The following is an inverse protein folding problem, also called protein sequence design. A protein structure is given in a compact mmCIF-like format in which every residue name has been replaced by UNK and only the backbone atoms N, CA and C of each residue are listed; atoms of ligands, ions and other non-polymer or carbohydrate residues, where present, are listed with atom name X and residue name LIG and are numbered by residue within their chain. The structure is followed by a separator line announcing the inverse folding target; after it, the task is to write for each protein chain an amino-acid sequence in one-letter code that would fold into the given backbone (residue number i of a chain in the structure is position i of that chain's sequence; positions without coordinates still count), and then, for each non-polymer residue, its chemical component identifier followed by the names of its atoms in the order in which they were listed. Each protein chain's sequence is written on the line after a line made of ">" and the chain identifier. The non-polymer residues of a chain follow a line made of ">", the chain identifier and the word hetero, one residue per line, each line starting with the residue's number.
data_IF_824706234187
#
_entry.id   IF_824706234187
#
_cell.length_a   1.000
_cell.length_b   1.000
_cell.length_c   1.000
_cell.angle_alpha   90.00
_cell.angle_beta   90.00
_cell.angle_gamma   90.00
#
_symmetry.space_group_name_H-M   'P 1'
#
loop_
_entity.id
_entity.type
_entity.pdbx_description
1 polymer ?
#
# COMPACT_ATOMS: atom_id res chain seq x y z
N UNK A 1 -0.45 5.55 -9.84
CA UNK A 1 1.08 5.85 -9.41
C UNK A 1 2.12 5.12 -8.61
N UNK A 2 3.16 5.39 -9.55
CA UNK A 2 4.29 4.69 -8.59
C UNK A 2 4.90 5.66 -7.81
N UNK A 3 4.98 4.88 -7.03
CA UNK A 3 6.10 5.74 -5.63
C UNK A 3 7.31 5.29 -5.59
N UNK A 4 7.78 6.58 -6.18
CA UNK A 4 9.30 6.32 -6.86
C UNK A 4 10.24 5.92 -5.38
N UNK A 5 11.68 4.94 -5.81
CA UNK A 5 12.13 4.09 -5.36
C UNK A 5 12.88 5.68 -4.27
N UNK A 6 13.77 6.80 -5.07
CA UNK A 6 14.28 7.57 -4.36
C UNK A 6 13.68 9.25 -5.02
N UNK A 7 14.35 10.28 -4.12
CA UNK A 7 13.88 11.29 -4.43
C UNK A 7 15.33 11.96 -4.47
N UNK A 8 15.61 13.44 -5.48
CA UNK A 8 16.62 13.97 -5.52
C UNK A 8 16.04 15.21 -4.72
N UNK A 9 17.12 15.53 -3.74
CA UNK A 9 16.53 16.93 -3.04
C UNK A 9 18.12 17.69 -2.57
N UNK A 10 18.61 18.86 -3.38
CA UNK A 10 19.77 19.25 -3.62
C UNK A 10 20.83 18.43 -3.75
N UNK A 11 20.96 17.79 -4.94
CA UNK A 11 21.90 17.11 -5.37
C UNK A 11 22.10 15.79 -4.45
N UNK A 12 21.44 15.32 -3.60
CA UNK A 12 21.71 13.87 -2.61
C UNK A 12 20.25 13.29 -2.92
N UNK A 13 20.73 11.95 -3.05
CA UNK A 13 19.43 11.26 -3.49
C UNK A 13 18.86 10.74 -2.01
N UNK A 14 17.49 10.59 -1.49
CA UNK A 14 17.02 9.84 -0.61
C UNK A 14 16.41 9.14 -1.04
N UNK A 15 16.28 8.23 -0.77
CA UNK A 15 15.51 6.44 -0.24
C UNK A 15 13.62 6.59 -0.06
N UNK A 16 13.78 6.50 -0.69
CA UNK A 16 11.71 6.82 -0.06
C UNK A 16 11.54 5.20 0.46
N UNK A 17 11.26 5.38 2.18
CA UNK A 17 10.84 4.03 3.10
C UNK A 17 10.13 4.12 3.52
N UNK A 18 8.81 5.50 3.26
CA UNK A 18 7.70 5.62 4.24
C UNK A 18 6.51 6.07 3.38
N UNK A 19 5.77 5.69 3.59
CA UNK A 19 4.51 6.70 2.95
C UNK A 19 3.64 7.39 4.18
N UNK A 20 3.44 8.60 4.14
CA UNK A 20 2.81 9.96 5.59
C UNK A 20 1.50 8.59 5.72
N UNK A 21 1.00 9.34 6.70
CA UNK A 21 -0.27 9.34 7.52
C UNK A 21 -1.41 10.12 5.98
N UNK A 22 -2.13 9.58 5.69
CA UNK A 22 -3.29 10.28 4.43
C UNK A 22 -2.74 10.58 3.15
N UNK A 23 -1.62 9.95 3.05
CA UNK A 23 -0.86 11.11 1.68
C UNK A 23 -1.64 10.67 0.87
N UNK A 24 -2.65 9.88 0.33
CA UNK A 24 -3.34 9.95 -0.88
C UNK A 24 -4.58 9.78 -0.09
N UNK A 25 -5.07 10.28 0.98
CA UNK A 25 -6.18 9.78 1.32
C UNK A 25 -7.53 10.80 0.73
N UNK A 26 -8.84 10.39 0.23
CA UNK A 26 -9.62 10.69 -0.39
C UNK A 26 -9.41 11.17 -2.66
N UNK A 27 -8.27 10.85 -2.51
CA UNK A 27 -7.75 10.71 -3.83
C UNK A 27 -8.70 9.45 -4.67
N UNK A 28 -9.63 10.10 -5.21
CA UNK A 28 -10.83 9.42 -6.34
C UNK A 28 -10.29 9.17 -7.40
N UNK A 29 -8.96 10.21 -7.94
CA UNK A 29 -8.37 9.74 -9.18
C UNK A 29 -7.32 8.34 -9.22
N UNK A 30 -6.95 7.96 -8.04
CA UNK A 30 -5.70 7.42 -7.92
C UNK A 30 -6.60 5.74 -8.54
N UNK A 31 -6.26 5.29 -9.62
CA UNK A 31 -6.53 3.85 -9.97
C UNK A 31 -6.09 2.33 -9.37
N UNK A 32 -4.29 2.56 -9.65
CA UNK A 32 -3.46 2.09 -9.30
C UNK A 32 -2.57 2.70 -8.46
N UNK A 33 -1.84 1.54 -7.86
CA UNK A 33 -0.48 1.92 -6.84
C UNK A 33 0.40 0.99 -6.79
N UNK A 34 2.07 1.37 -6.95
CA UNK A 34 2.93 0.23 -6.63
C UNK A 34 3.64 0.67 -5.30
N UNK A 35 3.37 0.07 -4.73
CA UNK A 35 4.58 0.03 -3.38
C UNK A 35 5.89 -0.84 -3.75
N UNK A 36 7.12 -0.25 -3.46
CA UNK A 36 8.45 -0.22 -3.61
C UNK A 36 8.70 -1.33 -2.65
N UNK A 37 10.43 -1.60 -2.89
CA UNK A 37 10.81 -2.67 -2.40
C UNK A 37 11.24 -2.54 -0.99
N UNK A 38 11.43 -1.04 -1.03
CA UNK A 38 12.30 -0.46 -0.16
C UNK A 38 10.73 0.32 1.36
N UNK A 39 9.74 0.00 0.69
CA UNK A 39 9.18 1.22 1.52
C UNK A 39 8.65 -0.48 3.18
N UNK A 40 9.58 0.73 4.31
CA UNK A 40 8.97 -0.12 5.63
C UNK A 40 7.85 0.01 6.64
N UNK A 41 7.43 1.65 5.98
CA UNK A 41 6.14 2.29 6.88
C UNK A 41 5.60 2.62 6.20
N UNK A 42 4.05 2.56 6.52
CA UNK A 42 2.82 2.73 5.72
C UNK A 42 1.86 3.75 6.95
N UNK A 43 1.33 4.91 6.76
CA UNK A 43 1.02 5.62 7.56
C UNK A 43 -0.87 5.35 7.87
N UNK A 44 -1.27 5.88 8.97
CA UNK A 44 -2.78 5.61 9.20
C UNK A 44 -3.33 6.40 8.14
N UNK A 45 -4.67 5.95 7.47
CA UNK A 45 -5.71 5.97 6.48
C UNK A 45 -4.45 6.49 5.56
N UNK A 46 -3.28 6.07 5.12
CA UNK A 46 -2.49 6.55 3.60
C UNK A 46 -3.52 6.47 2.26
N UNK A 47 -3.79 5.28 2.35
CA UNK A 47 -4.94 5.35 1.02
C UNK A 47 -6.63 5.34 1.31
N UNK A 48 -7.15 5.99 2.44
CA UNK A 48 -8.20 5.60 2.59
C UNK A 48 -8.89 6.59 1.79
N UNK A 49 -10.19 5.92 1.68
CA UNK A 49 -11.39 6.36 0.94
C UNK A 49 -10.98 6.58 -0.62
N UNK A 50 -9.74 6.11 -1.19
CA UNK A 50 -9.82 6.16 -2.41
C UNK A 50 -10.23 5.17 -3.09
N UNK A 51 -11.80 5.96 -3.54
CA UNK A 51 -12.76 4.80 -3.61
C UNK A 51 -12.55 4.28 -5.47
N UNK A 52 -11.78 4.97 -6.23
CA UNK A 52 -11.22 4.23 -7.94
C UNK A 52 -9.92 3.30 -7.58
N UNK A 53 -9.36 3.33 -6.11
CA UNK A 53 -8.43 2.34 -6.19
C UNK A 53 -8.79 0.90 -6.41
N UNK A 54 -8.58 0.15 -7.89
CA UNK A 54 -8.61 -0.90 -7.72
C UNK A 54 -7.33 -2.43 -8.10
N UNK A 55 -6.64 -1.64 -8.43
CA UNK A 55 -5.09 -2.40 -8.03
C UNK A 55 -3.74 -1.87 -7.43
N UNK A 56 -3.45 -2.41 -6.50
CA UNK A 56 -2.37 -2.49 -4.95
C UNK A 56 -1.22 -3.34 -5.25
N UNK A 57 -0.43 -3.20 -5.62
CA UNK A 57 0.72 -3.85 -5.60
C UNK A 57 2.02 -3.59 -4.87
N UNK A 58 2.60 -4.31 -3.68
CA UNK A 58 3.33 -4.61 -2.93
C UNK A 58 4.39 -5.14 -3.31
N UNK A 59 5.25 -4.90 -3.54
CA UNK A 59 6.71 -5.61 -3.58
C UNK A 59 7.49 -5.78 -2.32
N UNK A 60 7.46 -4.89 -1.42
CA UNK A 60 8.16 -4.76 -0.36
C UNK A 60 7.61 -6.27 0.58
N UNK A 61 8.43 -6.85 1.07
CA UNK A 61 8.98 -7.77 1.89
C UNK A 61 8.67 -7.27 3.64
N UNK A 62 9.30 -6.04 3.93
CA UNK A 62 9.88 -5.43 5.12
C UNK A 62 8.94 -5.03 5.62
N UNK A 63 7.78 -4.51 5.33
CA UNK A 63 6.37 -4.27 6.12
C UNK A 63 5.86 -5.25 7.31
N UNK A 64 5.33 -4.86 8.31
CA UNK A 64 4.69 -5.71 9.09
C UNK A 64 3.57 -4.73 9.59
N UNK A 65 3.02 -6.07 10.52
CA UNK A 65 1.24 -5.81 11.25
C UNK A 65 1.50 -4.21 11.56
N UNK A 66 2.80 -3.92 12.42
CA UNK A 66 2.87 -3.09 13.06
C UNK A 66 3.70 -1.19 12.89
N UNK A 67 3.63 -1.52 11.28
CA UNK A 67 4.45 -0.87 10.66
C UNK A 67 3.27 0.00 9.39
N UNK A 68 2.09 -0.66 9.77
CA UNK A 68 1.40 -0.16 8.47
C UNK A 68 0.23 0.50 9.44
N UNK A 69 -0.04 1.53 9.31
CA UNK A 69 -1.27 2.21 10.24
C UNK A 69 -2.64 1.86 9.98
N UNK A 70 -3.30 2.11 10.86
CA UNK A 70 -4.70 2.29 10.74
C UNK A 70 -5.30 2.06 9.53
N UNK A 71 -6.44 1.42 9.07
CA UNK A 71 -7.55 1.98 8.32
C UNK A 71 -6.39 2.29 7.04
N UNK A 72 -5.43 2.04 6.73
CA UNK A 72 -4.26 2.35 5.67
C UNK A 72 -5.17 2.17 4.55
N UNK A 73 -6.13 1.39 3.76
CA UNK A 73 -6.19 0.57 2.48
C UNK A 73 -8.17 0.90 3.03
N UNK A 74 -8.57 1.01 3.72
CA UNK A 74 -10.19 1.21 4.66
C UNK A 74 -10.70 2.10 2.92
N UNK A 75 -11.79 1.47 2.50
CA UNK A 75 -13.02 2.99 1.62
C UNK A 75 -12.29 2.62 0.51
N UNK A 76 -11.30 1.80 0.35
CA UNK A 76 -11.23 1.72 -1.50
C UNK A 76 -11.39 0.84 -2.23
N UNK A 77 -11.67 0.87 -3.45
CA UNK A 77 -12.50 0.25 -4.83
C UNK A 77 -12.55 -1.23 -4.25
N UNK A 78 -14.61 -1.42 -3.97
CA UNK A 78 -15.02 -2.70 -3.75
C UNK A 78 -14.52 -3.87 -4.03
N UNK A 79 -13.62 -4.16 -5.30
CA UNK A 79 -13.53 -5.47 -6.12
C UNK A 79 -11.89 -5.19 -6.40
N UNK A 80 -11.16 -4.51 -5.23
CA UNK A 80 -9.40 -4.45 -5.68
C UNK A 80 -8.94 -5.49 -5.33
N UNK A 81 -7.48 -5.58 -5.90
CA UNK A 81 -7.13 -6.46 -6.46
C UNK A 81 -5.34 -6.36 -5.47
N UNK A 82 -4.95 -6.42 -4.51
CA UNK A 82 -3.88 -6.42 -3.55
C UNK A 82 -2.94 -7.46 -4.26
N UNK A 83 -2.05 -6.91 -5.22
CA UNK A 83 -0.99 -8.60 -4.80
C UNK A 83 -0.07 -7.81 -3.38
N UNK A 84 0.19 -8.90 -3.64
CA UNK A 84 1.46 -8.85 -2.17
C UNK A 84 3.05 -9.74 -2.70
N UNK A 85 4.26 -10.05 -1.89
CA UNK A 85 4.92 -10.98 -2.10
C UNK A 85 4.70 -12.22 -2.05
N UNK A 86 5.02 -13.61 -2.87
CA UNK A 86 4.73 -15.18 -2.90
C UNK A 86 4.83 -15.14 -1.48
N UNK A 87 6.45 -15.16 -1.03
CA UNK A 87 6.86 -15.75 -0.03
C UNK A 87 6.45 -14.90 1.48
N UNK A 88 5.26 -13.88 1.54
CA UNK A 88 4.91 -13.60 2.71
C UNK A 88 3.35 -13.45 2.82
N UNK A 89 2.77 -14.48 1.01
CA UNK A 89 1.14 -14.15 1.41
C UNK A 89 0.49 -14.31 2.39
N UNK A 90 0.33 -15.35 2.77
CA UNK A 90 -0.12 -15.49 4.45
C UNK A 90 0.01 -14.38 5.31
N UNK A 91 1.33 -13.82 5.53
CA UNK A 91 1.41 -13.10 7.19
C UNK A 91 0.40 -11.79 6.23
N UNK A 92 0.35 -10.68 5.67
CA UNK A 92 0.61 -10.43 4.58
C UNK A 92 -1.19 -10.17 4.44
N UNK A 93 -1.70 -11.43 3.77
CA UNK A 93 -3.36 -11.66 4.10
C UNK A 93 -4.03 -11.30 5.40
N UNK A 94 -3.30 -11.60 6.53
CA UNK A 94 -3.74 -11.93 8.00
C UNK A 94 -4.18 -10.26 8.25
N UNK A 95 -2.89 -9.44 8.17
CA UNK A 95 -2.60 -7.92 8.76
C UNK A 95 -4.03 -7.00 7.64
N UNK A 96 -3.47 -7.49 6.60
CA UNK A 96 -4.18 -6.29 5.21
C UNK A 96 -5.42 -6.73 5.89
N UNK A 97 -6.08 -7.62 5.99
CA UNK A 97 -7.91 -7.62 6.27
C UNK A 97 -7.73 -6.77 7.73
N UNK A 98 -6.98 -6.54 8.59
CA UNK A 98 -6.94 -5.46 9.68
C UNK A 98 -6.87 -4.23 9.33
N UNK A 99 -5.96 -3.93 7.82
CA UNK A 99 -5.89 -2.27 7.39
C UNK A 99 -6.84 -1.93 6.63
N UNK A 100 -7.94 -2.74 6.41
CA UNK A 100 -9.16 -2.23 5.81
C UNK A 100 -9.18 -2.85 4.34
N UNK A 101 -8.53 -3.94 4.23
CA UNK A 101 -8.71 -5.20 2.45
C UNK A 101 -9.51 -6.04 3.42
N UNK A 102 -11.07 -6.09 2.51
CA UNK A 102 -12.12 -7.21 3.29
C UNK A 102 -13.06 -7.36 2.46
N UNK A 103 -13.97 -7.64 2.28
CA UNK A 103 -15.45 -8.28 2.15
C UNK A 103 -14.89 -9.19 -0.10
N UNK A 104 -15.16 -8.08 -0.76
CA UNK A 104 -15.17 -8.45 -2.10
C UNK A 104 -13.90 -8.77 -2.78
N UNK A 105 -12.80 -7.40 -1.94
CA UNK A 105 -11.92 -7.24 -2.55
C UNK A 105 -10.72 -8.81 -2.44
N UNK A 106 -10.04 -9.00 -3.48
CA UNK A 106 -9.08 -10.29 -3.50
C UNK A 106 -7.42 -9.66 -3.04
N UNK A 107 -6.75 -10.79 -2.39
CA UNK A 107 -5.41 -10.73 -2.29
C UNK A 107 -4.63 -12.05 -2.87
N UNK A 108 -3.73 -11.46 -3.59
CA UNK A 108 -2.68 -12.17 -4.50
C UNK A 108 -1.65 -12.18 -4.57
N UNK A 109 -1.25 -13.04 -4.69
CA UNK A 109 0.35 -13.49 -5.23
C UNK A 109 0.76 -12.40 -6.13
N UNK A 110 2.06 -12.08 -6.11
CA UNK A 110 2.62 -11.32 -7.47
C UNK A 110 3.22 -12.23 -7.78
N UNK A 111 3.34 -12.62 -9.16
CA UNK A 111 4.25 -13.67 -10.40
C UNK A 111 5.46 -13.29 -9.86
#
# INVERSE_FOLDING_TARGET
>A
VVIPKTVKVDGVNYKVTAIAEKAFAGNKKLKTVVIGADIEKIGAKAFYKCVNLKKVTIQTTKLKAKTVGAKAFAKIHKKAVVKVPKAKKKAYKKWLKKRGIGGKQKIVANV
#
